data_IF_581969521358
#
_entry.id   IF_581969521358
#
_cell.length_a   1.000
_cell.length_b   1.000
_cell.length_c   1.000
_cell.angle_alpha   90.00
_cell.angle_beta   90.00
_cell.angle_gamma   90.00
#
_symmetry.space_group_name_H-M   'P 1'
#
loop_
_entity.id
_entity.type
_entity.pdbx_description
1 polymer ?
#
# COMPACT_ATOMS: atom_id res chain seq x y z
N UNK A 1 -5.29 3.45 42.83
CA UNK A 1 -4.68 4.10 41.43
C UNK A 1 -3.62 3.26 40.60
N UNK A 2 -3.98 2.16 39.81
CA UNK A 2 -3.32 1.21 38.62
C UNK A 2 -3.01 2.09 37.65
N UNK A 3 -1.30 2.22 37.58
CA UNK A 3 -1.34 3.04 36.09
C UNK A 3 -1.70 1.79 35.59
N UNK A 4 -2.08 1.55 34.18
CA UNK A 4 -2.32 0.54 33.37
C UNK A 4 -0.88 0.95 32.38
N UNK A 5 -0.02 0.27 32.31
CA UNK A 5 0.89 0.64 31.65
C UNK A 5 0.41 -0.46 30.48
N UNK A 6 0.16 0.41 29.16
CA UNK A 6 -0.30 0.27 27.78
C UNK A 6 1.04 0.16 27.30
N UNK A 7 1.85 -1.07 26.74
CA UNK A 7 3.00 -1.39 26.36
C UNK A 7 2.35 -1.54 24.62
N UNK A 8 2.96 -0.93 23.66
CA UNK A 8 2.78 -1.14 22.73
C UNK A 8 3.22 -2.20 21.76
N UNK A 9 2.79 -2.91 21.49
CA UNK A 9 2.92 -3.96 20.84
C UNK A 9 3.34 -3.68 19.74
N UNK A 10 4.74 -3.38 19.25
CA UNK A 10 5.61 -3.44 18.22
C UNK A 10 5.44 -4.38 17.52
N UNK A 11 4.19 -5.03 16.46
CA UNK A 11 5.01 -5.56 15.85
C UNK A 11 6.29 -5.19 14.78
N UNK A 12 7.07 -5.63 14.38
CA UNK A 12 8.56 -5.11 13.81
C UNK A 12 7.46 -5.18 12.13
N UNK A 13 6.92 -5.16 11.91
CA UNK A 13 6.15 -4.98 10.22
C UNK A 13 6.59 -4.08 9.57
N UNK A 14 7.74 -3.39 9.74
CA UNK A 14 8.92 -2.99 9.41
C UNK A 14 10.05 -4.32 8.22
N UNK A 15 10.24 -4.50 7.03
CA UNK A 15 10.79 -5.30 6.03
C UNK A 15 9.70 -6.60 6.19
N UNK A 16 8.46 -6.18 6.39
CA UNK A 16 7.77 -7.26 6.36
C UNK A 16 7.32 -7.43 4.90
N UNK A 17 6.49 -8.82 4.34
CA UNK A 17 6.02 -9.19 3.28
C UNK A 17 4.55 -8.54 2.69
N UNK A 18 4.49 -7.98 1.71
CA UNK A 18 3.64 -7.80 1.21
C UNK A 18 3.40 -8.65 0.19
N UNK A 19 1.89 -9.57 -0.12
CA UNK A 19 1.70 -10.79 -0.41
C UNK A 19 0.74 -10.96 -0.93
N UNK A 20 0.04 -11.69 -1.84
CA UNK A 20 -1.38 -12.54 -2.13
C UNK A 20 -1.28 -13.97 -2.43
N UNK A 21 -2.17 -14.47 -2.07
CA UNK A 21 -2.63 -15.83 -1.61
C UNK A 21 -3.32 -16.55 -3.13
N UNK A 22 -2.45 -16.91 -4.11
CA UNK A 22 -3.72 -17.72 -5.12
C UNK A 22 -4.65 -19.03 -4.88
N UNK A 23 -4.65 -19.55 -5.97
CA UNK A 23 -5.12 -20.65 -6.04
C UNK A 23 -4.76 -21.95 -5.70
N UNK A 24 -5.18 -22.72 -4.92
CA UNK A 24 -4.11 -24.12 -4.54
C UNK A 24 -2.79 -23.46 -3.57
N UNK A 25 -2.51 -22.65 -2.88
CA UNK A 25 -1.42 -22.61 -2.01
C UNK A 25 -0.12 -21.23 -2.91
N UNK A 26 -0.35 -21.30 -3.69
CA UNK A 26 0.38 -20.28 -4.39
C UNK A 26 0.66 -18.58 -3.96
N UNK A 27 1.76 -18.24 -3.49
CA UNK A 27 2.23 -16.68 -3.12
C UNK A 27 2.47 -15.98 -3.74
N UNK A 28 2.21 -14.95 -4.49
CA UNK A 28 2.61 -13.60 -4.73
C UNK A 28 3.21 -12.54 -4.41
N UNK A 29 4.83 -12.47 -4.05
CA UNK A 29 5.49 -11.33 -3.15
C UNK A 29 5.22 -9.84 -3.97
N UNK A 30 4.62 -8.98 -3.64
CA UNK A 30 4.24 -7.63 -4.63
C UNK A 30 4.80 -6.86 -3.80
N UNK A 31 5.60 -6.66 -2.78
CA UNK A 31 6.13 -5.24 -2.15
C UNK A 31 6.53 -5.55 -0.20
N UNK A 32 6.93 -4.85 -0.01
CA UNK A 32 7.82 -4.69 1.34
C UNK A 32 7.27 -3.52 2.53
N UNK A 33 6.96 -3.41 3.35
CA UNK A 33 6.41 -2.36 4.09
C UNK A 33 7.40 -2.07 4.92
N UNK A 34 7.81 -0.69 4.41
CA UNK A 34 8.70 0.49 4.42
C UNK A 34 8.84 1.35 6.10
N UNK A 35 7.31 1.40 6.37
CA UNK A 35 6.79 2.27 7.82
C UNK A 35 5.24 1.79 8.04
N UNK A 36 5.26 1.76 9.42
CA UNK A 36 3.68 1.26 10.30
C UNK A 36 3.94 2.07 11.02
N UNK A 37 2.99 3.13 10.63
CA UNK A 37 2.92 3.66 11.79
C UNK A 37 1.11 4.03 12.54
N UNK A 38 0.37 2.82 13.36
CA UNK A 38 -0.51 3.06 13.42
C UNK A 38 -1.38 3.68 14.42
N UNK A 39 -2.35 4.16 14.08
CA UNK A 39 -3.01 3.93 13.38
C UNK A 39 -2.92 5.18 11.59
N UNK A 40 -2.00 5.85 11.87
CA UNK A 40 -2.15 7.10 11.24
C UNK A 40 -1.32 6.99 9.62
N UNK A 41 -0.52 6.16 9.47
CA UNK A 41 0.62 5.85 8.53
C UNK A 41 0.82 4.65 7.99
N UNK A 42 0.96 3.97 6.86
CA UNK A 42 1.56 2.80 6.17
C UNK A 42 2.30 3.57 5.11
N UNK A 43 3.25 3.03 4.58
CA UNK A 43 4.48 3.07 3.36
C UNK A 43 4.58 1.70 2.84
N UNK A 44 4.57 1.44 1.83
CA UNK A 44 4.95 -0.37 1.10
C UNK A 44 5.45 0.26 -0.12
N UNK A 45 6.67 -0.88 -0.55
CA UNK A 45 7.51 -0.70 -1.69
C UNK A 45 6.00 -1.45 -2.81
N UNK A 46 5.83 -0.92 -3.75
CA UNK A 46 4.97 -1.46 -5.25
C UNK A 46 5.76 -1.97 -6.23
N UNK A 47 6.35 -3.72 -6.06
CA UNK A 47 6.76 -3.99 -7.17
C UNK A 47 5.97 -5.19 -7.92
N UNK A 48 5.31 -4.28 -8.56
CA UNK A 48 4.54 -5.32 -9.71
C UNK A 48 4.86 -4.23 -10.79
N UNK A 49 5.33 -4.59 -12.20
CA UNK A 49 5.77 -4.26 -13.58
C UNK A 49 4.64 -3.84 -14.08
N UNK A 50 4.72 -2.80 -15.26
CA UNK A 50 3.58 -2.33 -15.88
C UNK A 50 2.93 -3.61 -16.91
N UNK A 51 3.63 -4.51 -17.16
CA UNK A 51 3.36 -6.04 -17.72
C UNK A 51 2.24 -6.75 -16.49
N UNK A 52 2.11 -6.01 -15.60
CA UNK A 52 1.83 -6.86 -13.95
C UNK A 52 2.49 -8.04 -13.92
N UNK A 53 3.54 -8.31 -14.12
CA UNK A 53 4.26 -9.36 -13.09
C UNK A 53 5.13 -8.93 -12.17
N UNK A 54 5.14 -9.58 -11.19
CA UNK A 54 6.23 -9.04 -10.10
C UNK A 54 7.83 -9.12 -10.28
N UNK A 55 8.25 -7.61 -9.93
CA UNK A 55 9.45 -7.40 -9.73
C UNK A 55 10.64 -7.71 -8.68
N UNK A 56 11.19 -8.66 -9.21
CA UNK A 56 11.92 -8.79 -7.54
C UNK A 56 12.93 -7.61 -7.08
N UNK A 57 13.40 -6.89 -7.93
CA UNK A 57 14.56 -6.21 -7.89
C UNK A 57 14.28 -5.02 -7.17
N UNK A 58 14.37 -4.53 -5.57
CA UNK A 58 13.56 -4.00 -5.29
C UNK A 58 14.10 -1.80 -5.86
N UNK A 59 15.11 -1.86 -6.08
CA UNK A 59 15.08 -0.63 -6.50
C UNK A 59 14.49 -0.14 -7.81
N UNK A 60 13.64 -0.88 -8.50
CA UNK A 60 12.99 -1.13 -9.38
C UNK A 60 11.37 -0.37 -8.95
N UNK A 61 11.00 -0.90 -7.56
CA UNK A 61 9.88 -0.44 -6.88
C UNK A 61 9.82 0.93 -6.89
N UNK A 62 8.01 1.35 -6.94
CA UNK A 62 7.45 2.55 -6.76
C UNK A 62 7.35 2.55 -5.21
N UNK A 63 6.63 3.65 -4.57
CA UNK A 63 6.09 3.21 -3.42
C UNK A 63 4.88 3.83 -3.57
N UNK A 64 3.74 3.25 -2.35
CA UNK A 64 2.55 4.03 -2.09
C UNK A 64 2.82 4.25 -0.55
N UNK A 65 2.32 5.03 -0.07
CA UNK A 65 1.82 5.90 0.89
C UNK A 65 0.48 6.37 1.19
N UNK A 66 0.24 5.74 2.40
CA UNK A 66 -1.48 5.89 2.18
C UNK A 66 -1.09 6.35 4.27
N UNK A 67 -2.22 7.80 4.37
CA UNK A 67 -2.31 8.66 5.64
C UNK A 67 -3.69 8.74 5.85
N UNK A 68 -4.47 8.57 6.97
CA UNK A 68 -5.31 8.23 7.70
C UNK A 68 -5.44 9.35 8.72
N UNK A 69 -6.23 10.33 7.78
CA UNK A 69 -6.54 11.89 8.80
C UNK A 69 -7.90 11.70 9.47
N UNK A 70 -8.07 12.15 11.09
CA UNK A 70 -8.98 12.09 11.47
C UNK A 70 -10.09 13.23 10.99
N UNK A 71 -10.98 13.67 10.60
CA UNK A 71 -12.04 14.86 10.05
C UNK A 71 -13.01 14.79 10.96
N UNK A 72 -13.26 15.64 11.95
CA UNK A 72 -14.39 15.04 12.73
C UNK A 72 -14.56 13.69 13.57
N UNK A 73 -15.87 13.73 14.11
CA UNK A 73 -15.76 12.55 15.41
C UNK A 73 -15.91 10.99 14.62
N UNK A 74 -16.58 11.01 13.58
CA UNK A 74 -16.87 9.69 12.90
C UNK A 74 -15.89 9.38 11.33
N UNK A 75 -15.46 10.29 10.71
CA UNK A 75 -15.18 10.50 9.45
C UNK A 75 -13.49 10.63 9.57
N UNK A 76 -12.71 10.13 8.72
CA UNK A 76 -11.10 9.37 8.23
C UNK A 76 -11.15 10.18 6.89
N UNK A 77 -10.32 11.18 6.90
CA UNK A 77 -9.92 11.36 5.64
C UNK A 77 -8.50 10.74 5.16
N UNK A 78 -8.85 9.44 4.13
CA UNK A 78 -7.72 8.63 3.75
C UNK A 78 -6.72 9.10 2.55
N UNK A 79 -5.73 9.87 2.44
CA UNK A 79 -4.96 10.37 1.38
C UNK A 79 -3.64 9.12 0.94
N UNK A 80 -3.93 9.31 -0.41
CA UNK A 80 -2.66 7.90 -1.23
C UNK A 80 -2.09 8.82 -1.92
N UNK A 81 -0.74 8.45 -1.74
CA UNK A 81 0.31 8.98 -2.81
C UNK A 81 0.67 7.63 -3.25
N UNK A 82 1.00 7.59 -4.99
CA UNK A 82 1.58 6.74 -5.38
C UNK A 82 2.69 7.44 -6.21
N UNK A 83 4.25 7.23 -5.52
CA UNK A 83 5.33 7.92 -6.13
C UNK A 83 6.72 6.91 -7.07
N UNK A 84 7.59 7.80 -7.37
CA UNK A 84 8.69 7.18 -7.61
C UNK A 84 8.78 6.12 -9.20
N UNK A 85 7.29 6.44 -9.97
CA UNK A 85 7.06 5.32 -10.87
C UNK A 85 8.24 5.57 -12.46
N UNK A 86 9.65 6.59 -12.02
CA UNK A 86 10.51 6.74 -12.86
C UNK A 86 11.31 5.28 -12.61
N UNK A 87 10.65 4.49 -11.92
CA UNK A 87 11.71 3.15 -11.11
C UNK A 87 10.93 2.41 -12.26
N UNK A 88 10.31 2.53 -12.88
CA UNK A 88 9.77 1.46 -13.76
C UNK A 88 9.74 1.36 -14.98
N UNK A 89 10.98 2.39 -15.52
CA UNK A 89 12.06 1.92 -16.86
C UNK A 89 11.09 2.52 -17.27
N UNK A 90 11.05 2.97 -18.92
CA UNK A 90 10.24 3.06 -20.28
C UNK A 90 9.20 2.93 -20.16
N UNK A 91 7.92 1.83 -19.57
CA UNK A 91 6.64 2.29 -19.24
C UNK A 91 6.27 2.78 -17.90
N UNK A 92 6.96 3.78 -17.46
CA UNK A 92 6.94 4.61 -16.20
C UNK A 92 5.67 5.32 -16.93
N UNK A 93 5.46 6.10 -17.59
CA UNK A 93 4.20 6.99 -17.88
C UNK A 93 2.86 6.47 -18.19
N UNK A 94 3.23 5.38 -18.88
CA UNK A 94 1.78 4.90 -19.46
C UNK A 94 1.19 4.02 -18.43
N UNK A 95 2.03 3.54 -17.40
CA UNK A 95 1.95 2.46 -16.16
C UNK A 95 1.18 3.38 -15.00
N UNK A 96 1.34 4.97 -15.15
CA UNK A 96 1.00 6.35 -14.15
C UNK A 96 -0.59 6.46 -14.50
N UNK A 97 -0.38 6.48 -16.15
CA UNK A 97 -0.92 6.64 -16.66
C UNK A 97 -2.44 5.58 -16.58
N UNK A 98 -2.29 4.22 -16.74
CA UNK A 98 -3.43 3.52 -16.51
C UNK A 98 -3.61 3.19 -15.13
N UNK A 99 -3.04 3.48 -13.81
CA UNK A 99 -3.32 3.75 -12.41
C UNK A 99 -3.94 5.03 -12.53
N UNK A 100 -3.89 5.79 -12.96
CA UNK A 100 -4.73 7.51 -12.63
C UNK A 100 -6.42 6.84 -13.53
N UNK A 101 -6.53 5.97 -14.56
CA UNK A 101 -7.92 5.58 -15.32
C UNK A 101 -8.97 4.96 -14.18
N UNK A 102 -10.60 4.95 -14.68
CA UNK A 102 -10.93 4.54 -14.01
C UNK A 102 -10.96 2.89 -13.55
N UNK A 103 -9.96 2.51 -14.48
CA UNK A 103 -10.01 0.94 -13.86
C UNK A 103 -8.37 0.89 -12.39
N UNK A 104 -7.87 1.81 -12.15
CA UNK A 104 -6.24 2.01 -11.10
C UNK A 104 -6.91 2.55 -10.01
N UNK A 105 -6.83 3.33 -9.47
CA UNK A 105 -6.35 3.74 -8.14
C UNK A 105 -7.94 3.61 -7.94
N UNK A 106 -8.71 4.50 -8.81
CA UNK A 106 -10.36 4.95 -8.74
C UNK A 106 -11.36 3.40 -8.28
N UNK A 107 -11.09 2.76 -9.11
CA UNK A 107 -11.37 1.17 -8.76
C UNK A 107 -11.35 0.55 -7.64
N UNK A 108 -10.01 0.67 -7.24
CA UNK A 108 -9.52 0.25 -5.59
C UNK A 108 -10.00 1.16 -4.23
N UNK A 109 -9.88 2.38 -4.73
CA UNK A 109 -11.10 3.47 -3.79
C UNK A 109 -12.13 3.05 -3.65
N UNK A 110 -13.09 2.80 -4.54
CA UNK A 110 -14.66 2.43 -4.89
C UNK A 110 -14.89 1.18 -3.34
N UNK A 111 -13.80 0.27 -4.41
CA UNK A 111 -14.13 -0.87 -4.06
C UNK A 111 -13.53 -1.23 -2.00
N UNK A 112 -12.75 -0.44 -1.41
CA UNK A 112 -12.36 -0.35 -0.04
C UNK A 112 -13.26 0.50 0.55
N UNK A 113 -13.74 1.71 0.09
CA UNK A 113 -15.22 2.55 0.43
C UNK A 113 -16.39 1.72 0.91
N UNK A 114 -16.75 0.37 -0.05
CA UNK A 114 -17.75 -0.74 -0.24
C UNK A 114 -17.86 -1.50 0.75
N UNK A 115 -16.55 -2.02 0.99
CA UNK A 115 -15.94 -2.85 2.22
C UNK A 115 -16.17 -2.86 3.24
N UNK A 116 -15.95 -1.13 3.58
CA UNK A 116 -16.10 -0.60 5.31
C UNK A 116 -17.56 0.01 5.32
N UNK A 117 -18.54 -0.12 4.50
CA UNK A 117 -19.73 0.00 4.63
C UNK A 117 -20.13 -0.64 5.06
#
# INVERSE_FOLDING_TARGET
MKIISIRPVFFEVTNGRCFERGPHGFECDWGRVLAFDPPSRIVFTWQIAPDRVPEPNPQKASEIEVLFVEKGRTETQMKIEHRNFDKHGEYAESYKQALRSPQGWHYILKNYLESIS
#
